data_IF_807025407371
#
_entry.id   IF_807025407371
#
_cell.length_a   1.000
_cell.length_b   1.000
_cell.length_c   1.000
_cell.angle_alpha   90.00
_cell.angle_beta   90.00
_cell.angle_gamma   90.00
#
_symmetry.space_group_name_H-M   'P 1'
#
loop_
_entity.id
_entity.type
_entity.pdbx_description
1 polymer ?
#
# COMPACT_ATOMS: atom_id res chain seq x y z
N UNK A 1 64.60 23.18 29.14
CA UNK A 1 63.71 22.62 29.34
C UNK A 1 62.98 22.80 27.97
N UNK A 2 62.56 21.65 27.21
CA UNK A 2 62.27 20.37 27.50
C UNK A 2 60.86 21.04 27.49
N UNK A 3 59.90 20.63 27.12
CA UNK A 3 58.61 19.98 27.00
C UNK A 3 57.35 19.97 25.39
N UNK A 4 57.90 18.33 24.56
CA UNK A 4 57.09 17.74 23.94
C UNK A 4 55.44 17.97 24.22
N UNK A 5 54.97 18.36 22.99
CA UNK A 5 53.96 17.26 23.11
C UNK A 5 53.02 16.93 21.36
N UNK A 6 53.63 15.43 21.63
CA UNK A 6 53.40 14.67 20.17
C UNK A 6 51.66 14.89 20.29
N UNK A 7 51.29 15.38 19.11
CA UNK A 7 49.85 15.27 18.66
C UNK A 7 49.98 13.93 17.77
N UNK A 8 49.63 13.23 18.80
CA UNK A 8 49.39 11.81 18.39
C UNK A 8 48.40 11.65 16.81
N UNK A 9 49.05 10.91 15.78
CA UNK A 9 48.49 11.26 14.32
C UNK A 9 47.44 9.60 14.49
N UNK A 10 46.66 9.60 14.46
CA UNK A 10 45.84 8.48 14.80
C UNK A 10 45.75 7.53 13.04
N UNK A 11 47.23 7.23 12.83
CA UNK A 11 46.73 6.37 11.98
C UNK A 11 45.81 5.26 11.49
N UNK A 12 44.45 5.85 10.95
CA UNK A 12 43.85 4.36 10.22
C UNK A 12 44.34 2.79 9.67
N UNK A 13 43.54 2.04 9.94
CA UNK A 13 44.65 0.86 9.28
C UNK A 13 44.13 0.94 7.87
N UNK A 14 45.18 0.48 6.98
CA UNK A 14 44.87 0.15 5.56
C UNK A 14 43.90 -0.46 5.06
N UNK A 15 42.49 -0.07 4.24
CA UNK A 15 41.32 -0.74 3.79
C UNK A 15 40.34 -0.49 4.25
N UNK A 16 39.85 0.74 4.92
CA UNK A 16 38.83 1.71 5.14
C UNK A 16 38.49 2.60 4.53
N UNK A 17 37.81 2.70 3.52
CA UNK A 17 37.08 3.73 2.46
C UNK A 17 36.41 4.64 3.47
N UNK A 18 37.06 5.57 4.52
CA UNK A 18 36.07 6.10 5.31
C UNK A 18 35.61 7.41 4.51
N UNK A 19 34.28 7.86 3.42
CA UNK A 19 33.61 8.65 3.26
C UNK A 19 33.29 9.54 3.94
N UNK A 20 33.64 10.93 3.79
CA UNK A 20 33.93 12.55 4.78
C UNK A 20 32.44 13.23 4.41
N UNK A 21 31.43 13.68 5.33
CA UNK A 21 30.27 14.11 4.45
C UNK A 21 30.70 15.57 3.73
N UNK A 22 31.96 15.59 3.22
CA UNK A 22 32.10 16.49 2.19
C UNK A 22 32.01 15.71 0.92
N UNK A 23 32.61 14.13 1.21
CA UNK A 23 32.39 14.10 -0.01
C UNK A 23 31.20 13.16 -0.93
N UNK A 24 30.65 13.54 0.35
CA UNK A 24 29.18 12.91 0.19
C UNK A 24 27.97 14.29 -0.30
N UNK A 25 28.82 15.50 0.11
CA UNK A 25 27.57 16.61 -0.48
C UNK A 25 28.30 16.79 -2.14
N UNK A 26 29.62 16.83 -2.36
CA UNK A 26 30.13 16.73 -3.68
C UNK A 26 29.36 16.09 -4.55
N UNK A 27 29.37 14.23 -3.98
CA UNK A 27 28.49 13.73 -4.69
C UNK A 27 27.06 13.92 -5.36
N UNK A 28 26.36 14.58 -4.03
CA UNK A 28 24.88 14.82 -4.30
C UNK A 28 25.05 16.57 -5.16
N UNK A 29 26.15 17.08 -5.08
CA UNK A 29 26.26 18.22 -6.04
C UNK A 29 26.27 17.86 -7.86
N UNK A 30 27.19 16.63 -7.71
CA UNK A 30 27.27 16.00 -8.79
C UNK A 30 26.17 15.10 -9.77
N UNK A 31 25.52 14.82 -8.98
CA UNK A 31 24.60 14.17 -9.18
C UNK A 31 23.33 14.74 -9.88
N UNK A 32 23.28 15.86 -9.19
CA UNK A 32 22.06 17.15 -9.30
C UNK A 32 22.64 17.01 -10.76
N UNK A 33 23.70 17.76 -10.90
CA UNK A 33 24.57 18.46 -12.04
C UNK A 33 24.45 17.85 -13.58
N UNK A 34 24.19 16.78 -13.19
CA UNK A 34 24.26 15.75 -13.88
C UNK A 34 22.46 14.83 -14.44
N UNK A 35 22.40 15.20 -13.86
CA UNK A 35 20.39 14.43 -14.12
C UNK A 35 21.16 12.94 -13.59
N UNK A 36 21.82 12.72 -12.72
CA UNK A 36 21.65 11.06 -12.52
C UNK A 36 20.52 10.90 -11.46
N UNK A 37 19.83 9.91 -11.90
CA UNK A 37 18.73 9.32 -10.66
C UNK A 37 19.10 8.42 -10.07
N UNK A 38 20.41 7.68 -10.35
CA UNK A 38 20.66 6.76 -9.29
C UNK A 38 22.06 6.64 -9.67
N UNK A 39 22.88 6.02 -8.35
CA UNK A 39 24.37 5.57 -8.61
C UNK A 39 24.58 4.99 -7.59
N UNK A 40 25.15 3.36 -8.21
CA UNK A 40 25.29 2.34 -7.61
C UNK A 40 26.88 2.03 -8.08
N UNK A 41 27.77 1.74 -6.26
CA UNK A 41 29.00 1.69 -6.85
C UNK A 41 29.45 0.35 -5.58
N UNK A 42 30.32 -0.23 -6.97
CA UNK A 42 31.04 -1.59 -5.68
C UNK A 42 32.40 -1.88 -6.34
N UNK A 43 33.40 -2.65 -5.32
CA UNK A 43 34.79 -2.12 -4.83
C UNK A 43 35.24 -3.28 -4.63
N UNK A 44 36.73 -3.91 -4.70
CA UNK A 44 37.57 -5.32 -4.52
C UNK A 44 36.64 -6.55 -5.56
N UNK A 45 36.51 -6.22 -6.94
CA UNK A 45 35.66 -6.57 -7.88
C UNK A 45 34.98 -6.40 -8.64
N UNK A 46 34.16 -5.01 -8.05
CA UNK A 46 33.19 -3.82 -8.67
C UNK A 46 32.58 -4.09 -9.87
N UNK A 47 31.28 -3.61 -9.76
CA UNK A 47 30.65 -2.74 -10.44
C UNK A 47 29.82 -1.84 -10.04
N UNK A 48 29.71 -0.44 -10.58
CA UNK A 48 28.73 0.62 -10.73
C UNK A 48 28.16 0.73 -11.34
N UNK A 49 26.66 1.14 -11.34
CA UNK A 49 25.68 1.50 -12.40
C UNK A 49 24.66 2.52 -11.70
N UNK A 50 25.03 3.77 -12.81
CA UNK A 50 24.50 5.09 -12.83
C UNK A 50 22.86 5.11 -13.75
N UNK A 51 21.92 5.68 -13.42
CA UNK A 51 20.60 5.76 -14.44
C UNK A 51 20.91 7.18 -14.13
N UNK A 52 20.86 8.08 -15.43
CA UNK A 52 20.10 9.07 -15.54
C UNK A 52 19.09 9.46 -16.21
N UNK A 53 18.49 10.36 -15.59
CA UNK A 53 16.96 11.06 -16.45
C UNK A 53 17.16 11.60 -17.89
N UNK A 54 18.92 12.09 -18.54
CA UNK A 54 18.41 12.25 -19.58
C UNK A 54 18.48 11.00 -20.95
N UNK A 55 18.13 9.71 -20.51
CA UNK A 55 18.27 8.83 -21.51
C UNK A 55 16.88 7.92 -21.16
N UNK A 56 15.82 8.25 -20.33
CA UNK A 56 14.71 7.72 -20.39
C UNK A 56 13.65 7.72 -21.58
N UNK A 57 14.20 7.72 -23.06
CA UNK A 57 13.13 6.89 -23.98
C UNK A 57 13.90 6.30 -24.99
N UNK A 58 13.42 4.77 -24.41
CA UNK A 58 13.93 3.55 -24.84
C UNK A 58 12.90 2.44 -24.82
N UNK A 59 11.45 2.71 -25.31
CA UNK A 59 10.52 1.38 -25.86
C UNK A 59 10.50 0.26 -24.67
N UNK A 60 9.83 -0.14 -23.93
CA UNK A 60 8.88 -1.03 -23.12
C UNK A 60 7.51 -1.52 -24.47
N UNK A 61 7.25 -1.74 -25.38
CA UNK A 61 6.41 -2.42 -26.12
C UNK A 61 6.04 -3.54 -25.55
N UNK A 62 4.63 -3.45 -24.85
CA UNK A 62 3.56 -4.71 -24.80
C UNK A 62 3.06 -4.95 -25.68
N UNK A 63 3.16 -5.85 -26.09
CA UNK A 63 2.14 -6.55 -27.40
C UNK A 63 0.63 -6.65 -27.05
N UNK A 64 -0.27 -6.08 -27.09
CA UNK A 64 -1.76 -6.07 -27.55
C UNK A 64 -2.00 -7.79 -27.83
N UNK A 65 -2.44 -8.26 -26.75
CA UNK A 65 -2.54 -9.49 -26.71
C UNK A 65 -4.28 -9.78 -27.24
N UNK A 66 -4.95 -9.47 -28.85
CA UNK A 66 -6.76 -9.23 -28.74
C UNK A 66 -6.95 -11.02 -28.79
N UNK A 67 -7.83 -10.88 -27.26
CA UNK A 67 -8.89 -12.03 -27.52
C UNK A 67 -9.69 -12.38 -28.76
N UNK A 68 -9.35 -13.32 -29.28
CA UNK A 68 -10.21 -14.08 -30.17
C UNK A 68 -11.30 -15.08 -29.40
N UNK A 69 -12.77 -14.55 -29.85
CA UNK A 69 -13.92 -15.04 -28.89
C UNK A 69 -14.52 -15.97 -30.13
N UNK A 70 -14.28 -17.54 -30.23
CA UNK A 70 -15.20 -18.35 -31.06
C UNK A 70 -16.23 -17.66 -31.49
N UNK A 71 -17.01 -17.47 -31.76
CA UNK A 71 -18.65 -17.73 -32.16
C UNK A 71 -19.28 -19.17 -31.55
N UNK A 72 -20.07 -18.85 -30.75
CA UNK A 72 -21.05 -20.20 -30.87
C UNK A 72 -22.45 -19.74 -31.77
N UNK A 73 -22.63 -21.09 -32.15
CA UNK A 73 -23.76 -20.90 -33.15
C UNK A 73 -24.93 -20.96 -32.03
N UNK A 74 -26.07 -20.79 -32.45
CA UNK A 74 -27.35 -21.38 -31.52
C UNK A 74 -28.00 -22.33 -31.58
N UNK A 75 -28.53 -23.62 -30.56
CA UNK A 75 -28.67 -24.81 -30.79
C UNK A 75 -29.98 -24.63 -30.89
N UNK A 76 -31.24 -24.88 -31.54
CA UNK A 76 -32.83 -24.98 -31.45
C UNK A 76 -33.26 -26.26 -30.38
N UNK A 77 -33.77 -25.67 -29.68
CA UNK A 77 -34.17 -26.38 -28.08
C UNK A 77 -35.74 -26.91 -28.96
N UNK A 78 -35.80 -28.00 -28.99
CA UNK A 78 -37.51 -28.94 -29.88
C UNK A 78 -38.33 -28.75 -28.36
N UNK A 79 -39.74 -28.27 -29.06
CA UNK A 79 -40.93 -28.30 -28.47
C UNK A 79 -41.28 -29.77 -28.01
N UNK A 80 -41.55 -30.31 -27.15
CA UNK A 80 -43.00 -31.18 -26.79
C UNK A 80 -44.06 -31.25 -26.81
N UNK A 81 -45.06 -32.27 -27.71
CA UNK A 81 -46.65 -31.50 -27.96
C UNK A 81 -47.10 -31.70 -26.67
N UNK A 82 -48.50 -31.44 -27.40
CA UNK A 82 -49.15 -31.35 -25.97
C UNK A 82 -50.22 -32.81 -26.09
N UNK A 83 -50.39 -33.25 -25.15
CA UNK A 83 -51.76 -34.43 -24.69
C UNK A 83 -53.19 -33.54 -24.40
N UNK A 84 -54.48 -34.11 -24.92
CA UNK A 84 -55.46 -32.87 -24.37
C UNK A 84 -56.23 -34.47 -23.53
N UNK A 85 -57.21 -34.04 -23.16
CA UNK A 85 -58.52 -33.99 -22.56
C UNK A 85 -59.28 -35.66 -21.70
N UNK A 86 -59.80 -34.70 -20.86
CA UNK A 86 -60.62 -35.87 -19.74
C UNK A 86 -60.97 -34.68 -18.32
N UNK A 87 -62.35 -33.93 -18.71
CA UNK A 87 -63.14 -33.10 -17.37
C UNK A 87 -64.75 -34.32 -16.67
N UNK A 88 -65.20 -33.64 -16.08
CA UNK A 88 -65.41 -33.44 -14.87
C UNK A 88 -66.75 -33.89 -13.82
N UNK A 89 -66.54 -33.28 -12.29
CA UNK A 89 -67.53 -32.21 -12.07
C UNK A 89 -67.37 -30.97 -11.14
N UNK A 90 -67.13 -30.20 -11.14
CA UNK A 90 -67.71 -28.67 -10.05
C UNK A 90 -68.06 -29.09 -8.55
N UNK A 91 -67.24 -27.85 -7.83
CA UNK A 91 -68.23 -26.66 -7.49
C UNK A 91 -67.66 -25.75 -6.71
N UNK A 92 -68.38 -24.92 -7.01
CA UNK A 92 -67.95 -23.30 -6.77
C UNK A 92 -66.37 -22.47 -5.77
N UNK A 93 -65.71 -21.65 -6.07
CA UNK A 93 -66.22 -20.24 -6.66
C UNK A 93 -66.18 -19.44 -5.40
N UNK A 94 -64.96 -18.73 -5.45
CA UNK A 94 -64.77 -17.23 -5.09
C UNK A 94 -63.33 -16.48 -5.19
N UNK A 95 -63.25 -15.19 -6.42
CA UNK A 95 -62.16 -15.07 -6.38
C UNK A 95 -61.54 -14.02 -5.94
N UNK A 96 -60.22 -13.88 -5.45
CA UNK A 96 -59.71 -12.44 -5.55
C UNK A 96 -58.15 -12.19 -5.92
N UNK A 97 -57.46 -11.82 -6.93
CA UNK A 97 -56.12 -11.37 -7.65
C UNK A 97 -55.31 -10.72 -6.71
N UNK A 98 -54.04 -10.93 -7.45
CA UNK A 98 -52.86 -10.10 -7.04
C UNK A 98 -52.16 -9.65 -6.14
N UNK A 99 -50.58 -10.14 -5.58
CA UNK A 99 -49.56 -9.32 -5.39
C UNK A 99 -48.62 -10.19 -5.79
N UNK A 100 -47.73 -9.88 -6.62
CA UNK A 100 -46.56 -10.67 -6.62
C UNK A 100 -45.41 -9.58 -5.83
N UNK A 101 -44.29 -10.13 -4.50
CA UNK A 101 -43.95 -9.12 -3.86
C UNK A 101 -42.37 -9.44 -4.23
N UNK A 102 -41.92 -8.41 -4.74
CA UNK A 102 -40.28 -7.73 -4.80
C UNK A 102 -40.01 -8.02 -3.90
N UNK A 103 -38.15 -8.63 -4.06
CA UNK A 103 -37.40 -8.09 -3.14
C UNK A 103 -36.18 -8.88 -3.89
N UNK A 104 -34.72 -7.95 -3.94
CA UNK A 104 -34.22 -7.19 -2.94
C UNK A 104 -33.66 -6.84 -4.25
N UNK A 105 -33.39 -5.28 -4.38
CA UNK A 105 -32.65 -4.26 -4.66
C UNK A 105 -30.90 -4.56 -4.10
N UNK A 106 -29.77 -5.21 -5.06
CA UNK A 106 -28.82 -5.17 -4.24
C UNK A 106 -28.13 -3.58 -4.03
N UNK A 107 -28.02 -3.49 -2.33
CA UNK A 107 -27.63 -2.52 -1.88
C UNK A 107 -25.87 -1.70 -3.00
N UNK A 108 -25.78 -1.01 -3.05
CA UNK A 108 -24.73 -0.26 -3.72
C UNK A 108 -23.46 -0.35 -2.58
N UNK A 109 -22.56 -0.88 -2.43
CA UNK A 109 -21.53 -0.77 -1.94
C UNK A 109 -21.00 0.61 -1.33
N UNK A 110 -20.79 0.63 -0.06
CA UNK A 110 -20.21 1.88 0.93
C UNK A 110 -19.21 2.86 -0.07
N UNK A 111 -20.05 3.91 -0.36
CA UNK A 111 -18.57 5.16 -0.84
C UNK A 111 -17.52 5.44 0.48
N UNK A 112 -16.90 5.65 0.16
CA UNK A 112 -16.00 6.09 1.37
C UNK A 112 -16.12 6.93 2.61
N UNK A 113 -15.97 6.28 3.13
CA UNK A 113 -16.55 7.08 4.98
C UNK A 113 -15.19 8.49 4.85
N UNK A 114 -16.58 9.65 4.99
CA UNK A 114 -15.99 10.87 5.06
C UNK A 114 -14.68 11.29 5.80
N UNK A 115 -13.67 11.60 5.62
CA UNK A 115 -12.66 12.34 6.37
C UNK A 115 -12.89 13.12 6.92
N UNK A 116 -13.35 13.24 8.36
CA UNK A 116 -13.42 14.00 9.37
C UNK A 116 -12.33 14.58 9.50
N UNK A 117 -12.10 15.97 9.42
CA UNK A 117 -10.78 16.55 9.61
C UNK A 117 -10.59 16.78 11.00
N UNK A 118 -9.13 16.21 11.57
CA UNK A 118 -8.76 15.92 12.84
C UNK A 118 -8.57 17.66 13.46
N UNK A 119 -8.96 17.36 14.50
CA UNK A 119 -8.92 18.62 15.80
C UNK A 119 -7.34 19.18 15.36
N UNK A 120 -7.21 20.26 15.27
CA UNK A 120 -5.93 20.91 15.09
C UNK A 120 -4.65 20.53 15.72
N UNK A 121 -4.98 20.40 17.05
CA UNK A 121 -3.84 19.62 17.64
C UNK A 121 -3.72 18.25 18.09
N UNK A 122 -4.31 17.71 16.52
CA UNK A 122 -3.57 15.62 16.56
C UNK A 122 -2.62 16.15 15.44
N UNK A 123 -1.54 15.29 15.60
CA UNK A 123 -0.67 15.11 14.88
C UNK A 123 -0.70 13.79 13.66
N UNK A 124 -0.93 14.15 12.14
CA UNK A 124 -1.03 13.21 11.37
C UNK A 124 -0.09 11.97 11.29
N UNK A 125 0.13 11.08 11.60
CA UNK A 125 1.03 9.95 11.03
C UNK A 125 0.77 9.56 9.57
N UNK A 126 1.27 9.64 8.28
CA UNK A 126 1.12 9.42 6.92
C UNK A 126 2.39 8.22 6.46
N UNK A 127 1.50 7.71 5.35
CA UNK A 127 2.31 6.56 4.71
C UNK A 127 3.78 6.91 3.95
N UNK A 128 5.16 6.29 4.00
CA UNK A 128 5.86 6.99 3.29
C UNK A 128 6.11 6.07 1.99
N UNK A 129 5.33 5.34 1.87
CA UNK A 129 5.65 3.81 0.82
C UNK A 129 4.06 3.61 0.41
N UNK A 130 3.72 3.16 -1.01
CA UNK A 130 2.79 2.52 -1.38
C UNK A 130 2.97 1.07 -0.78
N UNK A 131 1.88 0.34 -0.16
CA UNK A 131 1.75 -1.03 -0.19
C UNK A 131 0.36 -1.34 0.70
N UNK A 132 0.63 -2.47 1.30
CA UNK A 132 -0.53 -2.86 2.30
C UNK A 132 -0.24 -2.87 3.77
N UNK A 133 -1.24 -2.32 4.28
CA UNK A 133 -0.83 -1.74 5.35
C UNK A 133 -1.61 -2.73 6.56
N UNK A 134 -0.94 -3.27 7.67
CA UNK A 134 -0.86 -4.75 8.70
C UNK A 134 -0.79 -3.71 10.12
N UNK A 135 -1.89 -4.28 10.73
CA UNK A 135 -2.03 -3.81 12.31
C UNK A 135 -1.10 -4.67 13.05
N UNK A 136 -0.73 -5.92 12.58
CA UNK A 136 0.05 -6.47 13.72
C UNK A 136 1.46 -7.32 12.94
N UNK A 137 2.12 -7.49 13.69
CA UNK A 137 3.71 -8.02 13.35
C UNK A 137 3.33 -9.68 12.58
N UNK A 138 2.13 -10.33 12.58
CA UNK A 138 1.77 -11.20 11.37
C UNK A 138 0.33 -11.77 11.70
N UNK A 139 -0.18 -12.47 10.77
CA UNK A 139 -1.48 -12.74 11.29
C UNK A 139 -2.27 -12.93 12.40
N UNK A 140 -1.97 -13.72 13.38
CA UNK A 140 -2.47 -14.55 14.33
C UNK A 140 -1.48 -13.58 16.08
N UNK A 141 -1.03 -12.64 15.75
CA UNK A 141 -0.03 -11.65 16.27
C UNK A 141 -1.11 -10.83 16.95
N UNK A 142 -0.78 -10.08 18.31
CA UNK A 142 -1.91 -9.15 18.65
C UNK A 142 -1.47 -7.71 18.05
N UNK A 143 -2.22 -6.83 17.45
CA UNK A 143 -1.98 -5.41 17.32
C UNK A 143 -1.01 -4.60 17.87
N UNK A 144 -0.17 -4.10 17.09
CA UNK A 144 0.96 -3.12 17.77
C UNK A 144 0.48 -1.84 18.57
N UNK A 145 -0.81 -1.53 18.15
CA UNK A 145 -1.07 -0.21 18.97
C UNK A 145 -3.12 -0.72 18.74
N UNK A 146 -3.89 0.03 19.92
CA UNK A 146 -4.67 0.14 19.77
C UNK A 146 -5.20 1.76 20.02
N UNK A 147 -6.79 2.70 19.68
CA UNK A 147 -7.23 3.36 20.18
C UNK A 147 -6.59 4.06 21.34
N UNK A 148 -6.61 4.52 22.02
CA UNK A 148 -5.99 4.86 23.01
C UNK A 148 -5.04 4.88 23.61
N UNK A 149 -4.06 3.77 23.25
CA UNK A 149 -2.71 3.50 24.12
C UNK A 149 -1.85 4.62 23.81
N UNK A 150 -0.95 4.70 24.67
CA UNK A 150 0.04 5.80 24.65
C UNK A 150 1.45 5.14 23.79
N UNK A 151 1.81 6.06 22.86
CA UNK A 151 3.50 5.67 21.78
C UNK A 151 4.18 6.57 22.56
N UNK A 152 5.19 6.28 22.39
CA UNK A 152 6.80 6.87 21.98
C UNK A 152 7.08 6.80 20.69
N UNK A 153 8.58 7.82 20.47
CA UNK A 153 9.07 8.00 19.50
C UNK A 153 8.88 6.70 18.42
N UNK A 154 9.72 5.46 19.24
CA UNK A 154 10.46 4.43 18.96
C UNK A 154 9.31 3.70 18.49
N UNK A 155 7.58 3.92 18.96
CA UNK A 155 7.22 2.67 19.05
C UNK A 155 5.75 2.47 17.45
N UNK A 156 6.33 1.39 16.85
CA UNK A 156 5.85 0.43 15.81
C UNK A 156 4.52 0.63 15.64
N UNK A 157 3.84 1.45 15.08
CA UNK A 157 2.44 1.74 15.05
C UNK A 157 1.71 0.33 14.00
N UNK A 158 2.31 0.28 12.88
CA UNK A 158 2.09 -0.58 11.73
C UNK A 158 3.27 -1.22 11.05
N UNK A 159 2.54 -2.18 10.12
CA UNK A 159 3.30 -2.62 8.90
C UNK A 159 2.72 -2.06 7.63
N UNK A 160 3.99 -2.01 7.04
CA UNK A 160 3.57 -1.38 5.25
C UNK A 160 4.05 -2.66 4.57
N UNK A 161 3.43 -3.68 3.78
CA UNK A 161 4.13 -4.52 3.05
C UNK A 161 3.97 -3.96 1.70
N UNK A 162 5.50 -3.36 0.92
CA UNK A 162 5.95 -3.09 -0.05
C UNK A 162 7.09 -3.92 -1.05
N UNK A 163 6.86 -4.96 -1.35
CA UNK A 163 7.52 -6.08 -2.67
C UNK A 163 8.12 -6.77 -1.33
N UNK A 164 7.26 -7.66 -0.82
CA UNK A 164 7.56 -8.13 0.26
C UNK A 164 8.33 -7.96 1.36
N UNK A 165 8.52 -6.86 1.28
CA UNK A 165 9.31 -6.82 2.52
C UNK A 165 8.65 -5.48 3.62
N UNK A 166 8.62 -5.85 4.65
CA UNK A 166 7.66 -5.16 6.35
C UNK A 166 8.26 -4.44 6.57
N UNK A 167 7.66 -3.07 6.13
CA UNK A 167 8.33 -1.65 6.54
C UNK A 167 7.21 -1.60 7.98
N UNK A 168 7.80 -1.05 9.22
CA UNK A 168 7.85 -1.05 10.33
C UNK A 168 7.30 0.45 10.27
N UNK A 169 6.31 1.18 10.66
CA UNK A 169 6.41 2.28 10.67
C UNK A 169 5.93 2.94 12.36
N UNK A 170 6.72 3.94 12.54
CA UNK A 170 7.40 4.62 13.71
C UNK A 170 6.25 5.55 14.11
N UNK A 171 5.66 5.99 15.51
CA UNK A 171 5.01 6.78 15.76
C UNK A 171 5.50 8.53 15.75
N UNK A 172 7.42 8.51 15.54
CA UNK A 172 8.48 9.57 15.94
C UNK A 172 7.67 10.72 16.74
N UNK A 173 7.32 10.28 17.44
CA UNK A 173 6.46 11.72 18.71
C UNK A 173 5.96 10.43 19.69
N UNK A 174 5.91 11.61 20.82
CA UNK A 174 4.99 10.51 22.09
C UNK A 174 4.01 11.21 22.28
N UNK A 175 2.99 10.38 22.27
CA UNK A 175 1.46 10.88 22.49
C UNK A 175 0.81 9.93 22.55
N UNK A 176 -1.13 9.95 22.78
CA UNK A 176 -1.93 8.71 22.46
C UNK A 176 -2.41 8.37 21.23
N UNK A 177 -2.81 7.17 20.76
CA UNK A 177 -3.27 7.33 19.23
C UNK A 177 -4.74 7.39 19.81
N UNK A 178 -5.52 8.46 18.95
CA UNK A 178 -6.52 9.51 18.53
C UNK A 178 -7.00 8.14 17.88
N UNK A 179 -6.92 8.04 16.45
CA UNK A 179 -7.35 7.09 15.69
C UNK A 179 -7.09 6.12 14.36
N UNK A 180 -6.99 5.66 14.13
CA UNK A 180 -6.79 4.47 13.22
C UNK A 180 -7.26 5.08 12.30
N UNK A 181 -6.90 4.58 10.58
CA UNK A 181 -7.46 5.59 9.29
C UNK A 181 -7.95 4.76 8.55
N UNK A 182 -7.40 3.37 8.35
CA UNK A 182 -7.04 2.43 7.55
C UNK A 182 -7.25 0.59 8.45
N UNK A 183 -7.97 0.48 7.40
CA UNK A 183 -8.52 -1.58 7.50
C UNK A 183 -7.12 -2.10 7.57
N UNK A 184 -7.01 -2.86 8.31
CA UNK A 184 -6.02 -4.37 8.33
C UNK A 184 -5.85 -4.49 7.24
N UNK A 185 -4.80 -5.30 6.20
CA UNK A 185 -5.14 -5.83 4.72
C UNK A 185 -5.42 -4.65 3.64
N UNK A 186 -5.69 -3.12 3.90
CA UNK A 186 -6.21 -2.86 2.75
C UNK A 186 -5.14 -2.18 2.07
N UNK A 187 -5.00 -1.74 0.73
CA UNK A 187 -3.95 -0.97 -0.13
C UNK A 187 -3.74 0.33 0.76
N UNK A 188 -2.66 0.93 0.72
CA UNK A 188 -2.56 2.58 1.40
C UNK A 188 -1.05 3.12 0.20
N UNK A 189 -1.40 4.67 0.14
CA UNK A 189 -0.93 5.07 -1.17
C UNK A 189 0.46 5.90 -0.12
N UNK A 190 1.36 6.51 -1.18
CA UNK A 190 2.22 7.24 -0.19
C UNK A 190 1.52 8.75 0.12
N UNK A 191 1.76 9.30 1.00
CA UNK A 191 1.32 10.21 2.27
C UNK A 191 0.66 10.07 2.55
N UNK A 192 -0.98 8.70 2.22
CA UNK A 192 -2.10 8.57 2.89
C UNK A 192 -1.95 8.44 4.28
N UNK A 193 -2.81 9.19 5.14
CA UNK A 193 -3.16 9.37 6.79
C UNK A 193 -3.34 7.98 6.74
N UNK A 194 -2.54 7.44 7.75
CA UNK A 194 -2.76 6.02 8.99
C UNK A 194 -3.59 6.53 10.46
N UNK A 195 -2.18 7.47 10.80
CA UNK A 195 -2.96 7.38 12.32
C UNK A 195 -3.17 8.64 12.67
N UNK A 196 -4.06 9.12 13.57
CA UNK A 196 -3.99 10.54 14.41
C UNK A 196 -3.34 10.04 15.61
N UNK A 197 -2.19 10.92 16.12
CA UNK A 197 -2.12 11.18 17.26
C UNK A 197 -2.13 12.09 17.55
N UNK A 198 -2.66 12.25 19.10
CA UNK A 198 -3.03 13.58 20.24
C UNK A 198 -1.48 13.53 21.00
N UNK A 199 -0.72 14.65 20.43
CA UNK A 199 0.55 14.72 21.41
C UNK A 199 0.37 14.82 22.75
N UNK A 200 1.57 14.44 23.71
CA UNK A 200 1.52 14.38 25.07
C UNK A 200 2.82 15.63 25.40
#
# INVERSE_FOLDING_TARGET
>A
MAEETAKKKKTAPSGQLSFSVRDIKELFILMKENDIAELNIEQGGTKIHVVSLRGQTAAQQVPQVVPVVPSVAPVSVVSPPPIAAGAPPMDAGLEVPAQPSTPATAAPAEAPTTESEPPAHWKTVRSPMVGTFYRAPAPDAPPFVEVGDRVKEDTTLCIIEAMKLMNEIKAEMRGRVAKILVENGMPVEYNQPLFYIEPE
#
